data_IF_805184170684
#
_entry.id   IF_805184170684
#
_cell.length_a   1.000
_cell.length_b   1.000
_cell.length_c   1.000
_cell.angle_alpha   90.00
_cell.angle_beta   90.00
_cell.angle_gamma   90.00
#
_symmetry.space_group_name_H-M   'P 1'
#
loop_
_entity.id
_entity.type
_entity.pdbx_description
1 polymer ?
#
# COMPACT_ATOMS: atom_id res chain seq x y z
N UNK A 1 20.72 21.04 -57.02
CA UNK A 1 19.98 21.13 -56.24
C UNK A 1 20.74 22.14 -54.62
N UNK A 2 20.09 23.14 -54.67
CA UNK A 2 20.81 24.21 -53.94
C UNK A 2 20.89 23.72 -52.58
N UNK A 3 22.34 24.34 -51.67
CA UNK A 3 22.11 23.88 -50.38
C UNK A 3 21.13 24.13 -49.73
N UNK A 4 20.63 25.68 -49.90
CA UNK A 4 18.71 26.17 -49.11
C UNK A 4 17.61 24.88 -49.51
N UNK A 5 17.52 24.39 -50.59
CA UNK A 5 16.58 23.20 -50.76
C UNK A 5 16.83 22.15 -50.22
N UNK A 6 17.99 22.18 -49.45
CA UNK A 6 18.81 20.52 -48.40
C UNK A 6 18.55 20.54 -47.20
N UNK A 7 18.25 22.08 -46.94
CA UNK A 7 18.63 22.72 -45.63
C UNK A 7 16.73 22.89 -45.07
N UNK A 8 16.08 23.17 -46.14
CA UNK A 8 14.79 23.50 -46.38
C UNK A 8 13.99 22.27 -46.14
N UNK A 9 14.33 21.15 -47.00
CA UNK A 9 14.20 19.66 -46.69
C UNK A 9 13.91 19.11 -45.15
N UNK A 10 15.45 18.89 -44.83
CA UNK A 10 15.34 18.70 -43.65
C UNK A 10 14.85 19.05 -42.05
N UNK A 11 15.16 20.38 -42.23
CA UNK A 11 13.84 20.95 -41.44
C UNK A 11 12.89 20.92 -41.35
N UNK A 12 12.10 20.68 -42.65
CA UNK A 12 10.51 19.60 -42.89
C UNK A 12 10.36 18.05 -41.98
N UNK A 13 11.83 17.56 -42.69
CA UNK A 13 11.63 16.17 -41.71
C UNK A 13 11.63 16.86 -40.56
N UNK A 14 12.41 17.08 -39.83
CA UNK A 14 12.54 17.07 -38.36
C UNK A 14 11.20 17.32 -37.59
N UNK A 15 10.80 18.60 -38.58
CA UNK A 15 9.59 19.36 -37.56
C UNK A 15 8.25 17.72 -38.05
N UNK A 16 7.96 17.18 -38.99
CA UNK A 16 7.28 16.30 -39.05
C UNK A 16 7.39 15.13 -38.43
N UNK A 17 8.93 14.57 -37.94
CA UNK A 17 9.19 13.61 -36.56
C UNK A 17 8.71 14.47 -35.40
N UNK A 18 8.68 15.24 -35.04
CA UNK A 18 8.34 15.78 -33.83
C UNK A 18 7.13 15.77 -33.48
N UNK A 19 5.94 16.53 -34.97
CA UNK A 19 4.93 16.01 -34.58
C UNK A 19 4.09 14.89 -34.92
N UNK A 20 5.08 13.86 -34.96
CA UNK A 20 4.40 12.29 -34.67
C UNK A 20 4.22 11.86 -33.66
N UNK A 21 4.62 12.60 -32.99
CA UNK A 21 4.33 11.87 -31.18
C UNK A 21 2.96 11.60 -31.19
N UNK A 22 2.61 10.45 -31.79
CA UNK A 22 1.10 9.89 -31.72
C UNK A 22 0.94 9.31 -30.39
N UNK A 23 0.35 9.96 -29.15
CA UNK A 23 0.23 9.73 -27.90
C UNK A 23 -0.92 8.80 -28.59
N UNK A 24 -0.54 7.38 -28.31
CA UNK A 24 -1.79 5.98 -28.37
C UNK A 24 -1.96 6.05 -26.86
N UNK A 25 -3.13 6.39 -26.91
CA UNK A 25 -3.58 6.91 -25.20
C UNK A 25 -4.60 5.75 -25.57
N UNK A 26 -4.06 4.47 -25.29
CA UNK A 26 -5.00 3.59 -25.10
C UNK A 26 -6.15 3.49 -24.69
N UNK A 27 -7.68 3.17 -24.58
CA UNK A 27 -8.50 3.43 -23.91
C UNK A 27 -8.20 2.87 -22.20
N UNK A 28 -8.90 3.81 -21.30
CA UNK A 28 -9.06 3.20 -20.15
C UNK A 28 -9.69 2.35 -19.84
N UNK A 29 -9.31 1.19 -19.44
CA UNK A 29 -9.92 0.05 -19.11
C UNK A 29 -11.48 0.67 -18.59
N UNK A 30 -12.96 -0.46 -18.62
CA UNK A 30 -13.64 -0.27 -18.32
C UNK A 30 -14.21 -0.91 -17.17
N UNK A 31 -14.24 -0.01 -15.81
CA UNK A 31 -13.71 -0.49 -14.38
C UNK A 31 -15.34 0.24 -13.76
N UNK A 32 -15.84 -0.77 -12.52
CA UNK A 32 -16.48 -0.28 -11.54
C UNK A 32 -16.02 0.29 -10.63
N UNK A 33 -14.41 0.37 -10.40
CA UNK A 33 -14.67 1.52 -9.49
C UNK A 33 -14.47 3.02 -9.66
N UNK A 34 -14.52 3.78 -8.51
CA UNK A 34 -14.94 4.71 -8.26
C UNK A 34 -13.88 5.74 -8.85
N UNK A 35 -12.69 5.23 -8.35
CA UNK A 35 -11.35 5.87 -8.73
C UNK A 35 -10.06 4.93 -8.54
N UNK A 36 -9.69 4.79 -9.74
CA UNK A 36 -8.08 3.86 -10.22
C UNK A 36 -7.08 3.92 -10.69
N UNK A 37 -6.16 3.29 -10.59
CA UNK A 37 -4.81 3.79 -11.16
C UNK A 37 -3.97 2.15 -11.49
N UNK A 38 -3.34 2.13 -12.92
CA UNK A 38 -2.59 1.07 -12.84
C UNK A 38 -1.33 1.82 -13.41
N UNK A 39 -0.48 1.36 -12.43
CA UNK A 39 1.07 1.82 -12.81
C UNK A 39 2.17 1.16 -12.70
N UNK A 40 2.96 1.05 -13.32
CA UNK A 40 4.57 0.45 -13.59
C UNK A 40 5.24 0.45 -12.12
N UNK A 41 5.48 -1.11 -11.30
CA UNK A 41 5.87 -0.52 -9.89
C UNK A 41 7.47 0.22 -9.96
N UNK A 42 8.16 0.00 -10.93
CA UNK A 42 9.61 -0.07 -10.63
C UNK A 42 9.93 1.35 -11.36
N UNK A 43 9.42 1.81 -12.16
CA UNK A 43 9.54 3.40 -12.87
C UNK A 43 8.54 4.42 -12.04
N UNK A 44 7.44 3.75 -11.98
CA UNK A 44 6.01 4.82 -11.18
C UNK A 44 5.02 5.06 -12.37
N UNK A 45 5.63 4.47 -13.60
CA UNK A 45 4.58 5.14 -14.65
C UNK A 45 3.75 5.06 -14.57
N UNK A 46 2.14 5.48 -14.69
CA UNK A 46 1.05 5.27 -14.77
C UNK A 46 0.62 4.84 -16.05
N UNK A 47 0.33 3.90 -16.46
CA UNK A 47 -0.48 3.17 -17.55
C UNK A 47 -1.68 3.87 -17.64
N UNK A 48 -2.84 3.34 -17.19
CA UNK A 48 -3.87 4.02 -17.12
C UNK A 48 -4.37 4.65 -15.73
N UNK A 49 -5.31 5.71 -15.39
CA UNK A 49 -6.15 5.96 -13.91
C UNK A 49 -7.55 5.90 -14.63
N UNK A 50 -8.24 6.51 -13.31
CA UNK A 50 -9.36 7.19 -13.70
C UNK A 50 -9.75 7.60 -12.42
N UNK A 51 -9.91 9.11 -12.13
CA UNK A 51 -10.74 10.12 -10.59
C UNK A 51 -8.68 9.17 -9.60
N UNK A 52 -7.40 9.21 -10.39
CA UNK A 52 -6.78 8.51 -9.61
C UNK A 52 -6.22 9.97 -8.37
N UNK A 53 -6.75 11.20 -8.38
CA UNK A 53 -6.46 11.83 -7.12
C UNK A 53 -7.98 12.02 -6.41
N UNK A 54 -8.94 11.55 -6.79
CA UNK A 54 -10.34 11.75 -5.44
C UNK A 54 -9.57 11.38 -4.33
N UNK A 55 -9.68 11.80 -3.08
CA UNK A 55 -9.41 11.66 -1.67
C UNK A 55 -10.93 10.83 -1.26
N UNK A 56 -10.57 9.79 -0.57
CA UNK A 56 -11.48 8.38 -0.47
C UNK A 56 -11.19 7.92 0.92
N UNK A 57 -11.95 8.14 1.66
CA UNK A 57 -11.61 6.56 2.83
C UNK A 57 -11.12 5.32 2.06
N UNK A 58 -10.18 4.72 2.74
CA UNK A 58 -9.05 3.54 1.98
C UNK A 58 -9.21 2.44 3.00
N UNK A 59 -10.28 2.39 3.80
CA UNK A 59 -10.04 1.06 4.70
C UNK A 59 -9.31 0.74 5.16
N UNK A 60 -9.22 -0.78 5.02
CA UNK A 60 -7.93 -1.62 5.39
C UNK A 60 -6.70 -1.54 5.05
N UNK A 61 -7.04 -0.75 3.24
CA UNK A 61 -5.49 -1.11 2.35
C UNK A 61 -4.52 0.40 3.48
N UNK A 62 -5.08 0.56 4.31
CA UNK A 62 -4.10 1.33 5.57
C UNK A 62 -2.96 0.32 5.92
N UNK A 63 -2.95 -0.23 6.17
CA UNK A 63 -2.43 -1.89 6.95
C UNK A 63 -1.50 -2.44 5.90
N UNK A 64 -1.45 -2.17 4.57
CA UNK A 64 -0.23 -1.52 4.07
C UNK A 64 0.92 -0.68 4.94
N UNK A 65 0.59 0.64 4.83
CA UNK A 65 1.63 1.51 5.46
C UNK A 65 1.45 1.07 6.92
N UNK A 66 0.72 0.65 7.46
CA UNK A 66 1.05 -0.05 8.95
C UNK A 66 2.21 -1.30 9.27
N UNK A 67 2.36 -2.09 7.96
CA UNK A 67 2.89 -3.18 7.87
C UNK A 67 4.68 -2.02 7.89
N UNK A 68 4.20 -1.68 6.47
CA UNK A 68 5.99 -1.18 6.18
C UNK A 68 6.53 -0.61 7.57
N UNK A 69 5.77 0.57 8.20
CA UNK A 69 6.52 1.22 9.17
C UNK A 69 6.58 0.50 10.42
N UNK A 70 6.08 -0.43 10.57
CA UNK A 70 6.42 -1.22 11.55
C UNK A 70 7.74 -2.38 11.24
N UNK A 71 7.95 -2.97 10.39
CA UNK A 71 8.89 -3.47 9.37
C UNK A 71 10.30 -2.42 9.71
N UNK A 72 10.17 -1.05 9.62
CA UNK A 72 11.36 -0.49 9.71
C UNK A 72 11.62 0.36 11.01
N UNK A 73 10.38 -0.39 12.31
CA UNK A 73 10.63 0.23 13.47
C UNK A 73 10.88 -0.83 14.48
N UNK A 74 11.02 -2.36 13.88
CA UNK A 74 11.36 -3.35 14.97
C UNK A 74 11.48 -4.49 14.65
N UNK A 75 12.06 -5.52 15.15
CA UNK A 75 12.25 -6.77 14.34
C UNK A 75 11.33 -8.08 14.44
N UNK A 76 11.72 -8.83 13.76
CA UNK A 76 10.46 -9.41 13.30
C UNK A 76 10.41 -10.69 14.38
N UNK A 77 11.55 -10.88 15.15
CA UNK A 77 11.45 -11.61 16.73
C UNK A 77 11.09 -10.86 17.79
N UNK A 78 10.71 -9.48 17.89
CA UNK A 78 10.43 -9.11 19.39
C UNK A 78 9.10 -9.47 19.57
N UNK A 79 9.39 -9.58 20.43
CA UNK A 79 7.67 -10.08 21.77
C UNK A 79 6.78 -9.10 22.19
N UNK A 80 5.74 -8.90 21.29
CA UNK A 80 4.36 -8.48 22.02
C UNK A 80 3.58 -8.91 22.78
N UNK A 81 3.35 -8.28 23.96
CA UNK A 81 1.96 -8.34 24.88
C UNK A 81 0.78 -7.56 24.69
N UNK A 82 -0.26 -8.48 24.11
CA UNK A 82 -1.69 -8.08 23.85
C UNK A 82 -2.22 -7.61 24.96
N UNK A 83 -2.22 -6.61 25.03
CA UNK A 83 -3.25 -5.40 26.13
C UNK A 83 -4.58 -5.77 25.83
N UNK A 84 -6.44 -4.90 26.66
CA UNK A 84 -7.25 -5.31 26.80
C UNK A 84 -7.51 -4.13 25.28
N UNK A 85 -6.30 -2.80 25.43
CA UNK A 85 -6.65 -2.04 24.62
C UNK A 85 -6.93 -1.85 22.93
N UNK A 86 -5.97 -3.11 22.62
CA UNK A 86 -5.67 -3.70 20.91
C UNK A 86 -7.13 -4.43 20.53
N UNK A 87 -7.83 -4.66 21.34
CA UNK A 87 -8.60 -5.12 21.01
C UNK A 87 -9.69 -4.31 20.20
N UNK A 88 -10.30 -4.83 19.26
CA UNK A 88 -11.24 -3.67 17.98
C UNK A 88 -12.08 -4.58 17.20
N UNK A 89 -13.22 -3.85 17.35
CA UNK A 89 -14.27 -4.62 16.22
C UNK A 89 -13.88 -4.71 15.13
N UNK A 90 -14.49 -5.74 14.09
CA UNK A 90 -14.44 -6.07 13.40
C UNK A 90 -13.33 -6.94 12.40
N UNK A 91 -12.61 -6.69 11.47
CA UNK A 91 -11.58 -7.54 11.12
C UNK A 91 -10.83 -8.23 12.05
N UNK A 92 -10.26 -9.11 12.45
CA UNK A 92 -9.40 -9.38 13.87
C UNK A 92 -8.70 -10.86 13.52
N UNK A 93 -7.38 -10.92 13.81
CA UNK A 93 -6.93 -12.45 14.29
C UNK A 93 -7.17 -12.96 15.35
N UNK A 94 -8.40 -12.41 15.98
CA UNK A 94 -8.70 -13.02 17.85
C UNK A 94 -7.71 -13.23 18.56
N UNK A 95 -7.01 -11.80 18.94
CA UNK A 95 -6.41 -11.62 19.88
C UNK A 95 -6.88 -11.96 21.39
N UNK A 96 -6.07 -12.60 22.27
CA UNK A 96 -6.74 -12.09 23.25
C UNK A 96 -5.81 -11.68 24.24
N UNK A 97 -6.22 -11.28 25.34
CA UNK A 97 -5.60 -10.27 26.55
C UNK A 97 -4.63 -11.18 27.20
N UNK A 98 -2.87 -10.69 27.62
CA UNK A 98 -2.02 -11.20 28.06
C UNK A 98 -1.43 -12.10 26.91
N UNK A 99 -2.18 -12.50 25.54
CA UNK A 99 -1.27 -13.26 24.98
C UNK A 99 0.50 -12.28 24.48
N UNK A 100 0.96 -13.32 24.19
CA UNK A 100 2.54 -12.34 23.20
C UNK A 100 3.00 -13.67 22.21
N UNK A 101 2.83 -12.52 21.24
CA UNK A 101 3.36 -13.06 19.80
C UNK A 101 4.72 -12.09 19.72
N UNK A 102 5.26 -12.78 18.58
CA UNK A 102 6.02 -11.98 17.50
C UNK A 102 5.73 -11.03 16.74
N UNK A 103 6.31 -10.01 16.46
CA UNK A 103 6.13 -9.01 15.27
C UNK A 103 5.91 -10.16 13.87
N UNK A 104 6.06 -10.59 13.82
CA UNK A 104 5.89 -11.42 12.67
C UNK A 104 4.67 -12.00 12.26
N UNK A 105 4.57 -12.56 13.38
CA UNK A 105 3.20 -13.35 14.17
C UNK A 105 1.88 -12.36 13.65
N UNK A 106 2.34 -11.01 14.31
CA UNK A 106 1.16 -10.14 14.39
C UNK A 106 1.09 -9.49 13.11
N UNK A 107 2.06 -9.35 11.96
CA UNK A 107 1.88 -9.10 10.54
C UNK A 107 1.18 -9.71 9.35
N UNK A 108 1.82 -11.24 10.17
CA UNK A 108 0.70 -11.68 9.53
C UNK A 108 -0.87 -11.83 9.83
N UNK A 109 -1.19 -11.37 11.14
CA UNK A 109 -2.16 -11.61 11.44
C UNK A 109 -2.86 -10.07 10.49
N UNK A 110 -1.98 -8.87 10.63
CA UNK A 110 -2.55 -7.48 10.31
C UNK A 110 -2.37 -7.99 8.55
N UNK A 111 -1.30 -8.49 7.96
CA UNK A 111 -2.05 -8.47 6.37
C UNK A 111 -2.87 -9.50 5.90
N UNK A 112 -3.06 -10.89 6.59
CA UNK A 112 -4.20 -11.92 5.68
C UNK A 112 -5.43 -11.95 6.64
N UNK A 113 -5.65 -11.92 7.57
CA UNK A 113 -7.35 -11.22 7.97
C UNK A 113 -7.40 -10.43 8.14
N UNK A 114 -6.61 -9.10 7.73
CA UNK A 114 -6.99 -7.85 7.97
C UNK A 114 -7.32 -7.49 9.67
N UNK A 115 -6.38 -8.12 10.10
CA UNK A 115 -6.71 -7.76 11.67
C UNK A 115 -6.64 -6.55 12.44
N UNK A 116 -7.83 -5.58 12.98
CA UNK A 116 -7.53 -4.29 13.26
C UNK A 116 -7.37 -4.64 14.68
N UNK A 117 -7.26 -5.18 15.39
CA UNK A 117 -6.06 -5.71 16.59
C UNK A 117 -4.84 -5.79 16.35
N UNK A 118 -4.23 -6.81 15.31
CA UNK A 118 -3.19 -6.61 15.14
C UNK A 118 -2.68 -5.12 14.88
N UNK A 119 -3.39 -4.59 13.79
CA UNK A 119 -3.16 -3.16 13.97
C UNK A 119 -2.81 -2.29 15.00
N UNK A 120 -3.57 -2.20 15.55
CA UNK A 120 -3.81 -1.63 16.72
C UNK A 120 -2.39 -2.12 17.94
N UNK A 121 -2.18 -3.06 18.29
CA UNK A 121 -1.68 -4.07 19.06
C UNK A 121 0.22 -3.43 18.89
N UNK A 122 0.22 -3.80 17.24
CA UNK A 122 1.59 -3.14 16.30
C UNK A 122 1.94 -1.79 16.81
N UNK A 123 0.90 -0.81 16.49
CA UNK A 123 1.31 0.32 16.40
C UNK A 123 1.55 0.70 18.00
N UNK A 124 0.80 0.58 19.19
CA UNK A 124 0.92 0.26 20.05
C UNK A 124 2.11 0.38 20.84
N UNK A 125 2.97 -1.22 20.46
CA UNK A 125 3.69 -1.49 20.67
C UNK A 125 5.52 -0.95 20.01
N UNK A 126 5.45 -0.46 19.34
CA UNK A 126 5.95 0.10 18.25
C UNK A 126 6.52 1.29 18.38
N UNK A 127 5.46 2.23 18.83
CA UNK A 127 5.18 3.84 19.18
C UNK A 127 5.79 3.96 20.97
N UNK A 128 5.68 3.11 21.39
CA UNK A 128 6.75 2.80 22.74
C UNK A 128 5.54 3.95 23.45
N UNK A 129 6.25 4.63 23.98
CA UNK A 129 5.75 5.67 25.65
C UNK A 129 4.50 6.64 24.88
N UNK A 130 5.00 6.56 23.06
CA UNK A 130 3.71 7.38 22.34
C UNK A 130 2.56 7.01 21.91
N UNK A 131 2.84 5.34 22.08
CA UNK A 131 1.86 4.82 21.67
C UNK A 131 1.31 4.60 20.41
N UNK A 132 -0.08 4.23 19.79
CA UNK A 132 -0.60 4.31 18.40
C UNK A 132 0.03 5.62 17.81
N UNK A 133 -1.06 7.18 18.76
CA UNK A 133 0.06 7.85 18.42
C UNK A 133 1.23 8.58 17.48
N UNK A 134 2.26 7.85 18.37
CA UNK A 134 3.77 8.21 17.95
C UNK A 134 3.90 7.80 16.07
N UNK A 135 2.76 6.30 16.22
CA UNK A 135 3.32 5.29 15.20
C UNK A 135 2.36 6.23 14.35
N UNK A 136 1.21 6.69 14.29
CA UNK A 136 0.80 7.33 13.20
C UNK A 136 1.15 8.43 12.78
N UNK A 137 2.00 9.36 13.52
CA UNK A 137 2.81 10.29 13.65
C UNK A 137 3.75 9.93 11.93
N UNK A 138 4.95 8.96 12.79
CA UNK A 138 5.33 8.09 11.39
C UNK A 138 5.04 7.52 10.47
N UNK A 139 3.20 7.04 9.91
CA UNK A 139 2.76 6.62 9.24
C UNK A 139 2.99 8.19 8.13
N UNK A 140 2.30 8.98 8.75
CA UNK A 140 1.85 10.16 8.00
C UNK A 140 3.25 11.06 7.93
N UNK A 141 4.55 11.00 8.00
CA UNK A 141 6.36 11.11 8.19
C UNK A 141 6.56 10.49 6.67
N UNK A 142 6.00 9.17 6.97
CA UNK A 142 6.34 8.11 5.70
C UNK A 142 5.67 8.67 4.28
N UNK A 143 4.37 9.05 4.27
CA UNK A 143 3.59 9.33 3.48
C UNK A 143 4.17 10.62 2.88
N UNK A 144 4.17 11.26 3.35
CA UNK A 144 5.36 12.60 3.33
C UNK A 144 6.55 12.66 2.24
N UNK A 145 7.43 11.72 2.90
CA UNK A 145 8.49 11.10 2.28
C UNK A 145 8.21 10.76 0.95
N UNK A 146 7.40 9.05 0.34
CA UNK A 146 6.86 9.15 -0.36
C UNK A 146 5.99 9.74 -1.48
N UNK A 147 5.72 11.26 -1.24
CA UNK A 147 5.03 12.27 -2.28
C UNK A 147 3.70 11.45 -2.22
N UNK A 148 3.09 11.54 -1.07
CA UNK A 148 1.42 11.09 -0.70
C UNK A 148 0.97 12.37 -0.03
N UNK A 149 0.62 13.51 -1.53
CA UNK A 149 -0.11 14.42 -1.08
C UNK A 149 -1.35 14.68 -0.47
N UNK A 150 -1.85 13.72 -1.21
CA UNK A 150 -3.43 13.83 -0.66
C UNK A 150 -3.79 12.40 -0.01
N UNK A 151 -3.06 11.62 1.52
CA UNK A 151 -3.00 11.32 2.01
C UNK A 151 -2.91 11.33 3.68
N UNK A 152 -3.85 11.13 4.29
CA UNK A 152 -3.14 11.35 5.69
C UNK A 152 -4.13 10.54 6.76
N UNK A 153 -3.41 9.76 7.30
CA UNK A 153 -4.02 8.54 7.84
C UNK A 153 -4.26 9.14 10.37
N UNK A 154 -5.57 8.62 10.57
CA UNK A 154 -5.66 8.98 11.27
C UNK A 154 -5.06 7.98 12.47
N UNK A 155 -5.55 6.25 12.03
CA UNK A 155 -5.52 5.36 13.38
C UNK A 155 -4.43 4.14 11.99
N UNK A 156 -4.10 2.94 12.45
CA UNK A 156 -3.29 1.93 11.77
C UNK A 156 -3.93 0.77 11.01
N UNK A 157 -5.33 0.94 11.43
CA UNK A 157 -6.33 0.14 11.12
C UNK A 157 -6.94 0.26 9.89
N UNK A 158 -7.48 1.61 9.55
CA UNK A 158 -8.40 1.59 8.86
C UNK A 158 -9.77 1.82 8.73
N UNK A 159 -10.07 1.86 10.29
CA UNK A 159 -11.25 2.07 10.66
C UNK A 159 -11.53 3.66 10.55
N UNK A 160 -12.84 3.89 10.41
CA UNK A 160 -13.39 5.45 9.44
C UNK A 160 -13.25 6.24 10.27
N UNK A 161 -12.60 7.52 10.38
CA UNK A 161 -12.28 8.01 11.38
C UNK A 161 -12.09 9.84 10.44
N UNK A 162 -12.60 10.81 11.09
CA UNK A 162 -12.12 11.82 10.62
C UNK A 162 -10.74 12.41 10.01
N UNK A 163 -10.47 12.64 8.74
CA UNK A 163 -9.10 13.49 8.23
C UNK A 163 -8.91 11.62 7.79
N UNK A 164 -8.75 10.71 8.08
CA UNK A 164 -8.15 9.23 7.58
C UNK A 164 -8.75 9.37 5.65
N UNK A 165 -8.11 9.64 4.57
CA UNK A 165 -8.09 9.57 3.55
C UNK A 165 -7.06 9.13 2.69
N UNK A 166 -7.03 9.00 1.58
CA UNK A 166 -6.16 8.61 0.76
C UNK A 166 -6.90 8.71 -0.56
N UNK A 167 -5.56 8.77 -1.66
CA UNK A 167 -6.00 8.81 -3.47
C UNK A 167 -5.75 6.93 -3.85
N UNK A 168 -6.40 6.72 -5.37
CA UNK A 168 -5.84 5.55 -6.25
C UNK A 168 -4.28 5.77 -6.35
N UNK A 169 -3.68 7.05 -6.89
CA UNK A 169 -2.34 7.10 -6.96
C UNK A 169 -1.34 7.01 -6.05
N UNK A 170 -1.69 8.04 -4.60
CA UNK A 170 -1.02 7.88 -3.88
C UNK A 170 -0.66 6.33 -3.30
N UNK A 171 -1.71 5.58 -3.31
CA UNK A 171 -1.38 4.13 -2.54
C UNK A 171 -1.17 3.25 -3.57
N UNK A 172 -0.87 3.54 -4.59
CA UNK A 172 -0.21 3.07 -5.78
C UNK A 172 1.03 3.58 -5.76
N UNK A 173 1.85 4.44 -4.80
CA UNK A 173 3.45 4.57 -4.69
C UNK A 173 3.32 3.92 -3.56
N UNK A 174 2.60 4.08 -2.13
CA UNK A 174 2.67 3.16 -1.15
C UNK A 174 3.07 1.81 -1.72
N UNK A 175 2.28 1.21 -2.17
CA UNK A 175 2.39 -0.08 -2.87
C UNK A 175 3.48 -0.29 -3.65
N UNK A 176 4.37 0.05 -4.42
CA UNK A 176 5.34 -0.32 -5.31
C UNK A 176 6.88 -0.21 -4.17
N UNK A 177 6.49 0.93 -3.25
CA UNK A 177 8.11 1.30 -2.57
C UNK A 177 7.57 0.03 -1.71
N UNK A 178 6.76 -0.43 -0.87
CA UNK A 178 6.25 -1.50 0.22
C UNK A 178 6.81 -2.73 -0.77
N UNK A 179 6.49 -2.96 -1.84
CA UNK A 179 7.00 -4.26 -2.34
C UNK A 179 8.52 -4.52 -2.98
N UNK A 180 9.48 -3.27 -2.07
CA UNK A 180 10.56 -3.35 -2.99
C UNK A 180 11.67 -4.02 -1.29
N UNK A 181 10.61 -4.54 -0.37
CA UNK A 181 11.04 -4.82 0.81
C UNK A 181 10.48 -6.55 0.37
N UNK A 182 11.64 -7.63 0.84
CA UNK A 182 11.56 -8.88 0.53
C UNK A 182 10.78 -9.39 2.20
N UNK A 183 10.59 -8.80 3.26
CA UNK A 183 9.62 -9.49 4.41
C UNK A 183 8.74 -9.15 3.72
N UNK A 184 8.06 -7.33 3.37
CA UNK A 184 6.96 -6.87 2.88
C UNK A 184 6.02 -7.85 2.37
N UNK A 185 6.66 -8.17 1.05
CA UNK A 185 6.47 -9.16 0.58
C UNK A 185 6.07 -10.58 0.16
N UNK A 186 6.91 -11.31 1.08
CA UNK A 186 6.52 -12.24 2.01
C UNK A 186 5.49 -12.80 2.76
N UNK A 187 5.07 -11.55 3.34
CA UNK A 187 4.46 -11.40 4.45
C UNK A 187 3.21 -11.30 3.22
N UNK A 188 3.15 -10.21 2.50
CA UNK A 188 1.82 -9.96 1.27
C UNK A 188 1.48 -11.34 0.92
N UNK A 189 2.36 -12.03 0.02
CA UNK A 189 2.04 -13.09 -1.32
C UNK A 189 1.50 -14.11 -0.45
N UNK A 190 1.88 -14.46 0.95
CA UNK A 190 1.47 -15.52 1.93
C UNK A 190 -0.19 -15.60 2.02
N UNK A 191 -0.39 -17.08 1.01
CA UNK A 191 -1.66 -17.53 1.17
C UNK A 191 -2.62 -17.72 2.23
N UNK A 192 -1.80 -18.62 3.43
CA UNK A 192 -2.66 -19.30 5.00
C UNK A 192 -0.72 -18.85 5.49
N UNK A 193 -1.13 -18.42 6.83
CA UNK A 193 -0.30 -18.88 8.04
C UNK A 193 -0.85 -19.50 9.45
N UNK A 194 -0.24 -20.27 9.86
CA UNK A 194 -0.71 -20.81 10.84
C UNK A 194 0.14 -19.91 12.34
N UNK A 195 -0.55 -19.15 13.41
CA UNK A 195 -0.24 -18.74 14.58
C UNK A 195 -0.90 -19.32 15.49
N UNK A 196 0.18 -20.00 16.26
CA UNK A 196 -0.18 -21.04 17.48
C UNK A 196 -1.78 -22.02 17.22
N UNK A 197 -3.00 -21.61 17.48
CA UNK A 197 -3.85 -22.15 16.93
C UNK A 197 -4.78 -22.19 16.02
N UNK A 198 -4.28 -20.50 15.19
CA UNK A 198 -5.02 -20.13 14.72
C UNK A 198 -4.33 -20.50 12.93
N UNK A 199 -5.09 -20.21 12.53
CA UNK A 199 -4.98 -20.71 10.62
C UNK A 199 -5.83 -19.60 9.83
N UNK A 200 -4.92 -18.58 9.55
CA UNK A 200 -5.27 -17.41 9.23
C UNK A 200 -5.24 -17.78 7.34
N UNK A 201 -5.94 -17.38 6.60
CA UNK A 201 -6.22 -16.73 5.20
C UNK A 201 -6.32 -15.62 4.32
N UNK A 202 -5.15 -15.07 3.35
CA UNK A 202 -5.11 -14.23 2.92
C UNK A 202 -6.71 -13.64 2.39
N UNK A 203 -6.94 -12.77 2.76
CA UNK A 203 -8.28 -12.10 1.83
C UNK A 203 -8.30 -11.85 0.69
N UNK A 204 -7.28 -11.44 -0.24
CA UNK A 204 -6.69 -11.60 -1.19
C UNK A 204 -7.00 -12.60 -2.52
N UNK A 205 -8.08 -13.05 -2.83
CA UNK A 205 -8.43 -13.90 -3.76
C UNK A 205 -7.62 -14.16 -5.05
N UNK A 206 -6.93 -12.93 -5.39
CA UNK A 206 -6.37 -13.21 -6.69
C UNK A 206 -4.60 -13.46 -6.23
N UNK A 207 -4.22 -13.73 -5.36
CA UNK A 207 -3.08 -14.56 -4.99
C UNK A 207 -3.62 -16.39 -5.42
N UNK A 208 -4.60 -16.58 -5.40
CA UNK A 208 -5.19 -18.01 -5.82
C UNK A 208 -5.85 -18.10 -7.21
N UNK A 209 -5.84 -17.20 -7.56
CA UNK A 209 -6.57 -17.29 -8.90
C UNK A 209 -6.30 -16.34 -10.78
N UNK A 210 -5.34 -15.84 -9.72
CA UNK A 210 -4.54 -14.97 -11.02
C UNK A 210 -2.89 -15.10 -11.19
N UNK A 211 -2.61 -15.87 -11.99
CA UNK A 211 -1.04 -16.11 -12.24
C UNK A 211 -0.19 -14.96 -12.30
N UNK A 212 1.05 -14.74 -11.14
CA UNK A 212 1.54 -13.69 -11.10
C UNK A 212 1.19 -12.43 -10.00
N UNK A 213 0.40 -12.73 -9.76
CA UNK A 213 -0.28 -11.85 -8.17
C UNK A 213 1.14 -12.37 -6.95
N UNK A 214 1.13 -11.34 -6.28
CA UNK A 214 1.54 -11.41 -5.69
C UNK A 214 1.52 -10.78 -4.26
N UNK A 215 0.29 -10.35 -4.24
CA UNK A 215 -0.35 -9.45 -3.22
C UNK A 215 -0.77 -8.38 -4.14
N UNK A 216 -1.74 -7.10 -3.09
CA UNK A 216 -0.89 -7.23 -1.70
C UNK A 216 -2.54 -7.04 -0.80
N UNK A 217 -3.24 -6.40 -0.81
CA UNK A 217 -4.29 -6.21 0.50
C UNK A 217 -5.85 -6.29 -0.39
#
# INVERSE_FOLDING_TARGET
>A
MTRLLRAGISLILSVLCVASSITCRAAAPKTSAAAFVLMEAESGRVIASGNELLERSIASTTKIMTCLVALEHSALEERVTVARRHLREGSSMYLAEGEVLTMEELLYGLMLPSGNDAAECIADHCGGEGGSGQFVAWMNEKARMLGMTRTAFANPSGLDEAGHRSCALDMARLAAYAMRDPTFTRIASTRTARVGARTMTNHNKLLAKYPGCIGLK
#
